data_IF_808994683914
#
_entry.id   IF_808994683914
#
_cell.length_a   1.000
_cell.length_b   1.000
_cell.length_c   1.000
_cell.angle_alpha   90.00
_cell.angle_beta   90.00
_cell.angle_gamma   90.00
#
_symmetry.space_group_name_H-M   'P 1'
#
loop_
_entity.id
_entity.type
_entity.pdbx_description
1 polymer ?
#
# COMPACT_ATOMS: atom_id res chain seq x y z
N UNK A 1 13.10 17.41 4.17
CA UNK A 1 13.83 18.20 3.03
C UNK A 1 13.01 17.70 1.99
N UNK A 2 11.98 18.16 1.18
CA UNK A 2 11.91 18.12 -0.08
C UNK A 2 12.45 17.16 -0.87
N UNK A 3 12.25 15.89 -0.92
CA UNK A 3 12.99 15.49 -2.30
C UNK A 3 12.04 16.18 -3.08
N UNK A 4 12.56 15.95 -4.46
CA UNK A 4 11.77 16.72 -5.74
C UNK A 4 10.77 15.19 -6.40
N UNK A 5 9.48 15.62 -5.40
CA UNK A 5 8.74 14.74 -5.81
C UNK A 5 7.54 14.74 -6.91
N UNK A 6 7.77 13.50 -8.19
CA UNK A 6 6.55 14.57 -8.84
C UNK A 6 4.98 13.92 -9.03
N UNK A 7 4.46 14.39 -9.56
CA UNK A 7 3.12 14.62 -9.03
C UNK A 7 2.81 12.73 -9.47
N UNK A 8 1.59 11.98 -9.03
CA UNK A 8 1.83 10.77 -9.21
C UNK A 8 0.60 10.06 -8.79
N UNK A 9 -0.28 9.83 -9.49
CA UNK A 9 -1.31 9.25 -9.16
C UNK A 9 -1.45 7.37 -8.81
N UNK A 10 -2.61 7.00 -7.52
CA UNK A 10 -2.09 5.46 -7.11
C UNK A 10 -2.78 4.48 -8.18
N UNK A 11 -3.18 4.73 -9.29
CA UNK A 11 -3.52 3.73 -10.52
C UNK A 11 -2.78 3.50 -11.08
N UNK A 12 -1.78 4.80 -11.56
CA UNK A 12 -0.52 4.66 -12.39
C UNK A 12 0.44 4.37 -11.65
N UNK A 13 0.81 4.22 -10.49
CA UNK A 13 1.85 3.62 -9.53
C UNK A 13 1.48 2.25 -9.40
N UNK A 14 0.14 1.64 -9.36
CA UNK A 14 -0.19 0.36 -9.31
C UNK A 14 0.14 -0.56 -10.67
N UNK A 15 -0.22 0.71 -11.80
CA UNK A 15 0.20 -0.05 -13.43
C UNK A 15 2.13 -0.39 -13.36
N UNK A 16 2.92 0.53 -12.87
CA UNK A 16 4.10 0.45 -13.45
C UNK A 16 4.92 -0.27 -11.82
N UNK A 17 4.24 -0.23 -10.97
CA UNK A 17 4.60 -1.46 -9.67
C UNK A 17 4.91 -2.73 -10.97
N UNK A 18 3.34 -3.01 -11.00
CA UNK A 18 3.24 -4.47 -11.87
C UNK A 18 4.08 -4.70 -13.08
N UNK A 19 4.72 -3.70 -13.80
CA UNK A 19 5.17 -3.89 -14.74
C UNK A 19 6.36 -4.41 -14.95
N UNK A 20 7.15 -3.39 -13.45
CA UNK A 20 8.19 -3.99 -12.89
C UNK A 20 8.38 -4.66 -12.17
N UNK A 21 7.44 -5.70 -12.05
CA UNK A 21 7.38 -7.50 -11.50
C UNK A 21 6.80 -8.12 -12.31
N UNK A 22 7.20 -7.83 -13.43
CA UNK A 22 5.97 -9.15 -14.55
C UNK A 22 7.39 -10.35 -14.74
N UNK A 23 8.52 -9.93 -14.71
CA UNK A 23 9.23 -10.65 -15.39
C UNK A 23 10.17 -11.31 -13.90
N UNK A 24 9.55 -10.93 -12.64
CA UNK A 24 10.63 -11.23 -11.35
C UNK A 24 9.92 -12.68 -10.36
N UNK A 25 8.13 -11.85 -11.04
CA UNK A 25 7.08 -13.15 -10.13
C UNK A 25 6.13 -13.11 -11.01
N UNK A 26 6.13 -15.28 -10.31
CA UNK A 26 4.72 -15.73 -11.02
C UNK A 26 3.77 -15.04 -11.30
N UNK A 27 3.32 -15.47 -12.42
CA UNK A 27 1.56 -14.94 -13.08
C UNK A 27 0.83 -14.59 -12.03
N UNK A 28 0.80 -15.75 -11.12
CA UNK A 28 -0.27 -15.99 -9.78
C UNK A 28 -0.03 -15.36 -9.01
N UNK A 29 1.43 -14.83 -8.53
CA UNK A 29 1.53 -13.52 -7.34
C UNK A 29 1.06 -12.00 -8.06
N UNK A 30 1.76 -12.25 -9.16
CA UNK A 30 1.51 -10.69 -10.15
C UNK A 30 0.20 -10.49 -9.93
N UNK A 31 -0.88 -11.63 -10.12
CA UNK A 31 -2.22 -11.39 -10.16
C UNK A 31 -2.99 -11.26 -8.43
N UNK A 32 -2.52 -11.52 -7.74
CA UNK A 32 -2.47 -11.28 -6.26
C UNK A 32 -2.45 -10.27 -5.74
N UNK A 33 -1.00 -9.66 -6.64
CA UNK A 33 -0.46 -8.30 -6.09
C UNK A 33 -1.71 -7.15 -6.87
N UNK A 34 -1.91 -7.12 -8.23
CA UNK A 34 -2.82 -6.72 -8.31
C UNK A 34 -4.07 -6.42 -7.96
N UNK A 35 -4.75 -7.55 -7.44
CA UNK A 35 -6.04 -7.38 -6.41
C UNK A 35 -5.88 -6.97 -5.33
N UNK A 36 -5.19 -7.01 -4.48
CA UNK A 36 -4.93 -5.97 -3.79
C UNK A 36 -4.13 -4.70 -3.69
N UNK A 37 -3.58 -4.39 -4.55
CA UNK A 37 -3.24 -2.41 -5.21
C UNK A 37 -4.49 -2.40 -5.14
N UNK A 38 -5.44 -2.83 -6.10
CA UNK A 38 -6.72 -2.05 -6.74
C UNK A 38 -7.12 -2.00 -5.41
N UNK A 39 -7.51 -2.62 -4.18
CA UNK A 39 -8.17 -2.22 -2.86
C UNK A 39 -7.79 -1.17 -2.39
N UNK A 40 -6.17 -1.15 -2.08
CA UNK A 40 -5.62 0.60 -2.01
C UNK A 40 -5.78 1.41 -2.66
N UNK A 41 -5.83 1.63 -4.24
CA UNK A 41 -6.38 2.68 -5.36
C UNK A 41 -7.48 2.96 -5.37
N UNK A 42 -8.73 2.11 -5.23
CA UNK A 42 -10.32 2.75 -4.59
C UNK A 42 -10.38 3.38 -3.93
N UNK A 43 -9.56 2.90 -2.21
CA UNK A 43 -9.55 3.12 -0.81
C UNK A 43 -8.61 5.23 -0.97
N UNK A 44 -7.80 5.20 -1.50
CA UNK A 44 -7.27 6.54 -2.11
C UNK A 44 -8.47 7.32 -2.78
N UNK A 45 -8.85 6.60 -3.78
CA UNK A 45 -10.14 7.58 -4.69
C UNK A 45 -11.27 7.61 -3.29
N UNK A 46 -11.33 7.03 -2.31
CA UNK A 46 -12.49 7.43 -1.77
C UNK A 46 -12.19 8.48 -0.64
N UNK A 47 -11.09 8.86 -0.32
CA UNK A 47 -10.46 9.91 0.29
C UNK A 47 -10.20 10.97 -0.36
N UNK A 48 -10.24 10.76 -2.00
CA UNK A 48 -9.56 12.42 -2.53
C UNK A 48 -8.49 12.12 -2.58
N UNK A 49 -7.25 10.89 -1.99
CA UNK A 49 -5.82 10.96 -2.42
C UNK A 49 -5.67 10.47 -3.91
N UNK A 50 -5.58 11.76 -5.00
CA UNK A 50 -5.23 11.80 -6.04
C UNK A 50 -3.91 11.89 -6.25
N UNK A 51 -3.04 12.41 -5.66
CA UNK A 51 -1.55 12.50 -5.53
C UNK A 51 -0.57 11.64 -4.30
N UNK A 52 -0.11 11.01 -4.39
CA UNK A 52 0.84 9.86 -3.60
C UNK A 52 1.94 10.64 -2.64
N UNK A 53 2.43 11.82 -3.32
CA UNK A 53 2.93 12.57 -2.78
C UNK A 53 2.40 13.29 -1.52
N UNK A 54 1.01 13.61 -1.19
CA UNK A 54 0.82 13.70 -0.50
C UNK A 54 0.17 12.15 0.66
N UNK A 55 0.68 11.16 0.34
CA UNK A 55 0.24 10.31 1.33
C UNK A 55 1.27 9.91 2.70
N UNK A 56 0.36 9.76 3.65
CA UNK A 56 1.28 9.73 5.13
C UNK A 56 1.32 9.14 6.04
N UNK A 57 1.55 8.41 7.05
CA UNK A 57 1.61 7.54 7.90
C UNK A 57 0.11 7.65 8.11
N UNK A 58 -0.54 8.67 8.42
CA UNK A 58 -1.49 8.03 8.86
C UNK A 58 -3.12 7.43 8.01
N UNK A 59 -2.47 8.18 6.65
CA UNK A 59 -3.57 6.83 5.51
C UNK A 59 -2.71 5.65 5.32
N UNK A 60 -1.56 5.41 5.93
CA UNK A 60 -1.07 4.12 5.77
C UNK A 60 -2.32 3.62 6.69
N UNK A 61 -2.25 4.11 8.49
CA UNK A 61 -2.86 3.10 9.32
C UNK A 61 -4.40 3.57 9.05
N UNK A 62 -4.84 4.40 8.39
CA UNK A 62 -5.99 4.35 8.07
C UNK A 62 -6.73 3.19 6.98
N UNK A 63 -5.93 3.03 6.07
CA UNK A 63 -6.27 1.84 5.28
C UNK A 63 -5.97 0.78 5.69
N UNK A 64 -5.10 0.44 6.70
CA UNK A 64 -5.31 -0.52 7.93
C UNK A 64 -6.32 -0.86 8.52
N UNK A 65 -7.13 0.23 9.15
CA UNK A 65 -8.02 0.09 10.02
C UNK A 65 -9.16 -0.48 9.06
N UNK A 66 -9.65 0.62 7.98
CA UNK A 66 -10.15 0.05 6.80
C UNK A 66 -10.54 -1.77 6.15
N UNK A 67 -9.47 -1.87 6.23
CA UNK A 67 -9.09 -3.26 5.77
C UNK A 67 -9.68 -4.41 6.89
N UNK A 68 -9.40 -3.97 8.22
CA UNK A 68 -9.82 -4.63 9.67
C UNK A 68 -11.44 -4.63 9.62
N UNK A 69 -12.20 -3.54 9.01
CA UNK A 69 -13.26 -3.55 9.43
C UNK A 69 -14.19 -3.92 8.10
N UNK A 70 -13.58 -4.04 7.01
CA UNK A 70 -14.41 -4.56 5.96
C UNK A 70 -14.45 -6.15 5.86
N UNK A 71 -16.07 -6.38 5.60
CA UNK A 71 -15.99 -8.07 5.21
C UNK A 71 -15.36 -8.90 6.29
N UNK A 72 -14.81 -9.02 7.42
CA UNK A 72 -14.35 -9.51 8.27
C UNK A 72 -13.22 -10.65 7.70
N UNK A 73 -11.95 -9.83 7.26
CA UNK A 73 -11.51 -10.49 6.38
C UNK A 73 -9.94 -11.20 6.96
N UNK A 74 -9.78 -12.63 6.98
CA UNK A 74 -8.80 -13.34 7.47
C UNK A 74 -7.44 -12.45 8.10
N UNK A 75 -7.08 -12.69 9.45
CA UNK A 75 -5.44 -12.47 9.18
C UNK A 75 -4.39 -12.23 8.14
N UNK A 76 -4.26 -13.68 7.73
CA UNK A 76 -3.75 -13.30 6.50
C UNK A 76 -3.66 -12.71 5.10
N UNK A 77 -5.46 -12.30 5.29
CA UNK A 77 -5.47 -11.90 3.95
C UNK A 77 -4.96 -10.19 4.12
N UNK A 78 -5.24 -9.93 5.79
CA UNK A 78 -4.40 -8.64 5.83
C UNK A 78 -2.99 -8.02 5.44
N UNK A 79 -2.27 -9.48 6.56
CA UNK A 79 -0.97 -9.32 6.33
C UNK A 79 -0.56 -9.60 4.63
N UNK A 80 -1.14 -10.28 4.21
CA UNK A 80 -1.00 -10.46 2.52
C UNK A 80 -0.74 -8.65 1.77
N UNK A 81 -2.10 -7.97 2.08
CA UNK A 81 -2.19 -6.37 1.59
C UNK A 81 -1.43 -6.01 2.26
N UNK A 82 -1.05 -5.93 3.73
CA UNK A 82 -0.15 -5.02 4.31
C UNK A 82 1.34 -5.43 3.42
N UNK A 83 1.82 -6.46 2.88
CA UNK A 83 2.75 -7.01 2.63
C UNK A 83 3.51 -6.19 0.84
N UNK A 84 1.95 -6.50 0.74
CA UNK A 84 2.33 -6.28 -1.07
C UNK A 84 2.01 -4.61 -0.85
N UNK A 85 1.13 -4.08 -0.01
CA UNK A 85 1.98 -2.51 0.20
C UNK A 85 2.42 -1.94 0.09
N UNK A 86 3.36 -2.47 1.12
CA UNK A 86 5.05 -2.23 1.54
C UNK A 86 5.88 -2.39 0.22
N UNK A 87 6.01 -3.29 -0.46
CA UNK A 87 6.84 -3.57 -1.61
C UNK A 87 6.54 -3.05 -2.50
N UNK A 88 5.19 -2.22 -2.73
CA UNK A 88 4.66 -1.28 -3.59
C UNK A 88 5.19 0.03 -3.21
N UNK A 89 5.13 0.87 -2.28
CA UNK A 89 5.75 1.70 -1.64
C UNK A 89 7.17 2.12 -1.97
N UNK A 90 8.01 1.03 -1.64
CA UNK A 90 9.37 1.04 -1.79
C UNK A 90 9.38 0.95 -2.98
N UNK A 91 8.77 0.97 -4.21
CA UNK A 91 9.11 1.09 -5.34
C UNK A 91 8.63 2.68 -5.51
N UNK A 92 7.62 3.05 -5.25
CA UNK A 92 7.08 4.45 -5.80
C UNK A 92 8.27 5.33 -4.75
N UNK A 93 9.08 5.11 -3.85
CA UNK A 93 10.22 5.40 -3.54
C UNK A 93 11.11 5.48 -4.40
N UNK A 94 11.80 4.48 -4.98
CA UNK A 94 12.48 4.35 -5.99
C UNK A 94 12.79 5.34 -7.12
N UNK A 95 11.46 5.48 -7.35
CA UNK A 95 10.78 6.65 -8.99
C UNK A 95 10.24 8.19 -8.13
N UNK A 96 10.91 8.34 -7.00
CA UNK A 96 10.73 9.53 -6.35
C UNK A 96 9.22 10.38 -6.14
N UNK A 97 8.35 9.08 -5.90
CA UNK A 97 6.44 9.40 -6.28
C UNK A 97 6.43 9.53 -4.35
N UNK A 98 7.01 9.33 -3.61
CA UNK A 98 6.46 9.11 -2.20
C UNK A 98 7.73 9.23 -1.42
N UNK A 99 7.70 10.24 -0.41
CA UNK A 99 8.85 10.49 0.64
C UNK A 99 9.79 9.15 1.02
N UNK A 100 10.83 9.42 1.52
CA UNK A 100 11.90 8.21 1.62
C UNK A 100 11.34 8.30 3.40
N UNK A 101 11.23 6.72 3.48
CA UNK A 101 10.64 6.20 4.85
C UNK A 101 9.77 5.58 4.85
N UNK A 102 8.85 5.95 4.08
CA UNK A 102 6.81 5.74 4.83
C UNK A 102 7.37 4.36 4.09
N UNK A 103 7.59 3.67 3.90
CA UNK A 103 7.81 2.02 3.19
C UNK A 103 8.04 1.19 5.00
N UNK A 104 9.18 1.73 5.48
CA UNK A 104 9.58 1.37 7.04
C UNK A 104 8.40 1.07 7.77
N UNK A 105 7.17 1.61 7.86
CA UNK A 105 6.03 2.35 8.97
C UNK A 105 4.61 0.81 8.80
N UNK A 106 5.15 0.17 7.59
CA UNK A 106 3.89 -0.62 7.29
C UNK A 106 3.99 -2.10 7.77
N UNK A 107 3.85 -2.20 9.19
CA UNK A 107 4.19 -3.71 9.88
C UNK A 107 3.61 -4.66 9.33
N UNK A 108 4.26 -5.69 8.95
CA UNK A 108 2.65 -6.84 9.12
C UNK A 108 2.66 -7.64 9.89
N UNK A 109 3.21 -7.62 11.39
CA UNK A 109 3.10 -7.64 12.06
C UNK A 109 1.46 -6.99 13.05
N UNK A 110 0.49 -7.22 12.17
CA UNK A 110 -0.80 -7.30 12.86
C UNK A 110 -0.91 -8.27 14.39
N UNK A 111 -0.20 -7.59 15.30
CA UNK A 111 -0.93 -8.43 16.72
C UNK A 111 -2.16 -8.67 16.88
N UNK A 112 -1.73 -9.48 18.09
CA UNK A 112 -3.45 -9.94 17.89
C UNK A 112 -4.35 -8.62 18.90
N UNK A 113 -5.56 -9.21 18.12
CA UNK A 113 -6.60 -7.81 18.81
C UNK A 113 -6.81 -7.57 20.24
N UNK A 114 -6.11 -7.04 20.75
CA UNK A 114 -6.25 -7.17 22.58
C UNK A 114 -5.38 -6.51 23.56
N UNK A 115 -4.35 -5.36 22.66
CA UNK A 115 -3.56 -4.54 23.48
C UNK A 115 -3.36 -3.28 23.36
N UNK A 116 -4.24 -3.21 22.53
CA UNK A 116 -4.23 -1.34 21.95
C UNK A 116 -4.87 -0.46 22.26
N UNK A 117 -5.64 -0.70 23.39
CA UNK A 117 -6.61 0.27 23.97
C UNK A 117 -6.64 -0.79 25.87
N UNK A 118 -6.01 -0.70 26.29
CA UNK A 118 -5.88 -1.11 28.03
C UNK A 118 -5.11 -0.19 28.61
#
# INVERSE_FOLDING_TARGET
MSEDLEPFDPATAKEMYLEARIHDLAQSTLQSHDYRLKQFVQWCDSIGLENLNDITRRHIHQFRVKRRTEDDPSITAIKGQLATLRVSLRFCVSIDAVESGLDGEITTDIGVVGQWYS
#
